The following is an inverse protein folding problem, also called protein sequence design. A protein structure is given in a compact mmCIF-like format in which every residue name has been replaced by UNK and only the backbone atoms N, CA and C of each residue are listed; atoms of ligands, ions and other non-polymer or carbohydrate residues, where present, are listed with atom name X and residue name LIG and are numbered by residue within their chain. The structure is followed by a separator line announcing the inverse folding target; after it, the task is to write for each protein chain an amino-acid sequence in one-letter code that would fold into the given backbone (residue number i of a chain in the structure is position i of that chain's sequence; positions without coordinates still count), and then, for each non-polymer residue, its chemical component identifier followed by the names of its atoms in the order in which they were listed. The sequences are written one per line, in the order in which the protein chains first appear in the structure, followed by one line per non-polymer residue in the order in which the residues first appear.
data_IF_310433303689
#
_entry.id   IF_310433303689
#
_cell.length_a   1.000
_cell.length_b   1.000
_cell.length_c   1.000
_cell.angle_alpha   90.00
_cell.angle_beta   90.00
_cell.angle_gamma   90.00
#
_symmetry.space_group_name_H-M   'P 1'
#
loop_
_entity.id
_entity.type
_entity.pdbx_description
1 polymer ?
#
# COMPACT_ATOMS: atom_id res chain seq x y z
N UNK A 1 -10.95 -14.90 -7.73
CA UNK A 1 -9.84 -14.29 -7.71
C UNK A 1 -8.81 -13.76 -8.88
N UNK A 2 -8.68 -12.80 -9.34
CA UNK A 2 -7.87 -12.07 -10.85
C UNK A 2 -6.96 -11.46 -10.01
N UNK A 3 -5.49 -11.32 -10.05
CA UNK A 3 -5.02 -10.67 -10.10
C UNK A 3 -3.47 -11.15 -11.07
N UNK A 4 -3.07 -10.10 -12.04
CA UNK A 4 -2.42 -9.93 -13.15
C UNK A 4 -1.12 -10.30 -13.31
N UNK A 5 -0.73 -10.72 -14.22
CA UNK A 5 0.64 -11.46 -15.23
C UNK A 5 0.81 -10.16 -15.73
N UNK A 6 2.41 -9.94 -15.96
CA UNK A 6 2.45 -8.64 -17.42
C UNK A 6 3.78 -10.00 -18.15
N UNK A 7 3.35 -9.49 -19.39
CA UNK A 7 4.45 -10.51 -20.55
C UNK A 7 5.09 -9.43 -21.00
N UNK A 8 6.21 -9.08 -21.31
CA UNK A 8 7.23 -8.54 -22.15
C UNK A 8 7.03 -8.98 -23.36
N UNK A 9 6.57 -7.95 -24.49
CA UNK A 9 6.12 -8.48 -25.80
C UNK A 9 6.58 -6.91 -26.56
N UNK A 10 7.69 -6.98 -27.14
CA UNK A 10 8.05 -5.30 -28.09
C UNK A 10 8.70 -4.59 -27.23
N UNK A 11 9.08 -4.33 -25.80
CA UNK A 11 9.63 -3.45 -24.54
C UNK A 11 7.93 -2.54 -24.06
N UNK A 12 6.92 -3.13 -24.40
CA UNK A 12 5.57 -3.00 -23.35
C UNK A 12 5.26 -4.16 -22.73
N UNK A 13 4.76 -4.27 -21.47
CA UNK A 13 4.11 -5.27 -20.61
C UNK A 13 2.89 -5.30 -20.54
N UNK A 14 2.09 -6.15 -21.65
CA UNK A 14 1.09 -6.62 -21.67
C UNK A 14 0.34 -7.20 -20.39
N UNK A 15 -0.80 -6.71 -19.95
CA UNK A 15 -2.18 -7.58 -19.10
C UNK A 15 -2.27 -8.87 -19.71
N UNK A 16 -1.77 -9.67 -18.74
CA UNK A 16 -2.50 -11.19 -18.63
C UNK A 16 -4.03 -11.27 -17.86
N UNK A 17 -4.91 -11.40 -18.46
CA UNK A 17 -6.15 -11.75 -17.57
C UNK A 17 -6.17 -13.03 -16.86
N UNK A 18 -4.82 -13.74 -16.82
CA UNK A 18 -5.46 -15.32 -15.96
C UNK A 18 -5.53 -15.12 -14.74
N UNK A 19 -6.56 -15.84 -13.90
CA UNK A 19 -6.44 -16.24 -12.60
C UNK A 19 -5.10 -16.86 -12.34
N UNK A 20 -4.47 -16.30 -11.85
CA UNK A 20 -3.04 -17.03 -10.80
C UNK A 20 -3.39 -18.06 -9.75
N UNK A 21 -2.58 -18.83 -9.95
CA UNK A 21 -2.43 -19.75 -9.06
C UNK A 21 -2.18 -19.24 -7.25
N UNK A 22 -2.08 -19.77 -6.18
CA UNK A 22 -1.59 -19.70 -5.15
C UNK A 22 -0.23 -19.85 -4.70
N UNK A 23 0.20 -20.95 -5.52
CA UNK A 23 2.00 -20.43 -5.95
C UNK A 23 2.50 -19.59 -6.65
N UNK A 24 1.79 -19.06 -7.74
CA UNK A 24 2.04 -17.81 -8.28
C UNK A 24 1.71 -16.65 -7.68
N UNK A 25 1.04 -16.26 -6.64
CA UNK A 25 1.03 -14.90 -5.82
C UNK A 25 2.19 -14.26 -5.08
N UNK A 26 2.36 -12.97 -5.22
CA UNK A 26 3.65 -12.34 -4.75
C UNK A 26 2.74 -11.15 -4.07
N UNK A 27 4.23 -10.57 -3.20
CA UNK A 27 3.44 -9.29 -2.06
C UNK A 27 2.77 -8.28 -3.34
N UNK A 28 3.41 -8.50 -4.86
CA UNK A 28 2.43 -7.11 -5.40
C UNK A 28 1.20 -7.77 -5.83
N UNK A 29 0.76 -8.87 -5.44
CA UNK A 29 -0.79 -8.91 -5.44
C UNK A 29 -1.87 -8.37 -4.17
N UNK A 30 -2.37 -7.30 -4.60
CA UNK A 30 -3.56 -6.13 -3.32
C UNK A 30 -4.05 -7.85 -2.70
N UNK A 31 -4.31 -9.22 -2.94
CA UNK A 31 -4.39 -9.56 -2.02
C UNK A 31 -3.97 -10.12 -0.91
N UNK A 32 -2.86 -10.84 -1.60
CA UNK A 32 -1.66 -11.17 -0.90
C UNK A 32 -0.75 -10.10 0.15
N UNK A 33 -1.03 -8.64 -0.03
CA UNK A 33 -0.43 -8.09 0.60
C UNK A 33 -1.32 -7.44 1.79
N UNK A 34 -2.35 -7.47 1.12
CA UNK A 34 -3.40 -7.34 2.60
C UNK A 34 -3.31 -8.45 3.40
N UNK A 35 -3.03 -9.16 2.92
CA UNK A 35 -3.19 -10.84 4.02
C UNK A 35 -2.02 -10.85 4.94
N UNK A 36 -0.63 -10.33 4.27
CA UNK A 36 0.56 -10.71 5.13
C UNK A 36 0.53 -9.16 5.59
N UNK A 37 0.40 -8.19 5.66
CA UNK A 37 0.04 -7.11 6.51
C UNK A 37 -0.63 -7.06 7.06
N UNK A 38 -1.63 -7.61 7.38
CA UNK A 38 -2.50 -7.34 8.77
C UNK A 38 -1.55 -7.87 9.88
N UNK A 39 -0.53 -8.58 10.09
CA UNK A 39 0.30 -9.11 10.80
C UNK A 39 1.77 -7.61 11.49
N UNK A 40 1.56 -7.55 12.06
CA UNK A 40 1.85 -6.22 12.88
C UNK A 40 3.32 -6.75 12.94
N UNK A 41 3.94 -8.24 12.79
CA UNK A 41 5.48 -8.68 12.80
C UNK A 41 6.07 -8.25 11.42
N UNK A 42 5.31 -8.07 10.34
CA UNK A 42 5.28 -7.47 8.81
C UNK A 42 5.33 -6.43 8.61
N UNK A 43 4.51 -5.60 8.92
CA UNK A 43 3.77 -4.42 8.54
C UNK A 43 4.60 -3.34 9.68
N UNK A 44 5.09 -3.63 10.99
CA UNK A 44 5.76 -2.11 11.62
C UNK A 44 7.07 -2.36 11.13
N UNK A 45 7.89 -2.87 11.01
CA UNK A 45 9.40 -3.23 10.67
C UNK A 45 9.47 -2.59 9.22
N UNK A 46 8.25 -2.92 8.16
CA UNK A 46 8.18 -2.38 6.53
C UNK A 46 8.31 -0.70 7.05
N UNK A 47 7.12 -0.05 8.29
CA UNK A 47 6.80 0.83 7.87
C UNK A 47 7.93 1.94 8.81
N UNK A 48 9.14 1.43 9.67
CA UNK A 48 9.62 2.12 10.30
C UNK A 48 11.38 2.16 9.35
N UNK A 49 11.30 0.85 8.36
CA UNK A 49 12.23 0.48 7.15
C UNK A 49 11.81 1.75 6.23
N UNK A 50 10.88 2.09 5.96
CA UNK A 50 10.68 3.23 5.17
C UNK A 50 10.66 4.65 5.45
N UNK A 51 10.06 4.86 6.53
CA UNK A 51 10.15 5.98 7.06
C UNK A 51 11.17 6.25 8.06
N UNK A 52 12.42 5.26 7.95
CA UNK A 52 13.33 5.79 9.49
C UNK A 52 12.95 6.39 10.58
N UNK A 53 11.84 6.09 10.60
CA UNK A 53 10.82 6.12 12.36
C UNK A 53 10.85 5.22 13.29
N UNK A 54 10.94 5.36 14.60
CA UNK A 54 10.66 4.62 15.81
C UNK A 54 8.84 4.49 16.04
N UNK A 55 8.38 3.22 16.01
CA UNK A 55 6.83 3.29 16.47
C UNK A 55 6.59 2.18 17.39
N UNK A 56 6.19 2.53 18.22
CA UNK A 56 6.08 1.54 19.34
C UNK A 56 5.31 0.29 19.37
N UNK A 57 3.83 0.93 19.39
CA UNK A 57 2.91 -0.41 18.88
C UNK A 57 2.37 -0.01 17.57
N UNK A 58 1.47 -1.01 17.15
CA UNK A 58 0.32 -0.48 16.01
C UNK A 58 -1.12 -0.98 16.57
N UNK A 59 -2.03 -0.12 17.00
CA UNK A 59 -3.25 -0.26 17.33
C UNK A 59 -4.46 -0.54 16.65
N UNK A 60 -3.88 0.10 15.14
CA UNK A 60 -5.28 -0.77 14.53
C UNK A 60 -4.70 -1.03 12.82
N UNK A 61 -5.26 -1.82 12.38
CA UNK A 61 -5.10 -2.31 11.30
C UNK A 61 -6.45 -2.55 10.65
N UNK A 62 -7.14 -1.76 9.27
CA UNK A 62 -7.90 -1.81 8.65
C UNK A 62 -7.54 -2.20 6.90
N UNK A 63 -7.39 -3.42 6.76
CA UNK A 63 -7.47 -3.57 5.26
C UNK A 63 -8.54 -3.22 4.19
N UNK A 64 -8.54 -2.62 3.05
CA UNK A 64 -9.58 -2.26 2.02
C UNK A 64 -10.52 -1.49 2.77
N UNK A 65 -10.18 -0.49 3.81
CA UNK A 65 -11.04 0.93 4.34
C UNK A 65 -11.42 1.68 3.25
N UNK A 66 -12.79 2.02 2.95
CA UNK A 66 -13.44 2.38 2.44
C UNK A 66 -13.95 4.10 3.22
N UNK A 67 -13.66 5.34 2.95
CA UNK A 67 -13.58 6.57 2.73
C UNK A 67 -14.49 7.07 1.96
N UNK A 68 -15.57 7.81 2.28
CA UNK A 68 -16.45 8.80 1.60
C UNK A 68 -17.01 10.00 2.37
N UNK A 69 -16.64 11.01 2.07
CA UNK A 69 -17.09 12.23 2.72
C UNK A 69 -18.02 12.98 1.90
N UNK A 70 -19.76 13.08 2.19
CA UNK A 70 -20.49 13.75 1.50
C UNK A 70 -20.91 12.77 -0.06
N UNK A 71 -22.56 12.99 0.05
CA UNK A 71 -23.04 12.23 -0.98
C UNK A 71 -22.19 12.31 -2.27
N UNK A 72 -21.98 13.37 -3.13
CA UNK A 72 -21.49 13.71 -4.37
C UNK A 72 -19.90 13.80 -4.88
N UNK A 73 -19.04 13.20 -3.42
CA UNK A 73 -18.29 13.11 -2.95
C UNK A 73 -17.18 11.87 -3.87
N UNK A 74 -16.11 12.02 -4.35
CA UNK A 74 -15.59 10.58 -5.00
C UNK A 74 -14.98 9.80 -3.77
N UNK A 75 -15.33 8.70 -3.08
CA UNK A 75 -14.82 7.44 -2.47
C UNK A 75 -14.06 7.39 -2.78
N UNK A 76 -12.75 6.63 -1.73
CA UNK A 76 -11.45 6.31 -1.73
C UNK A 76 -11.19 5.19 -0.97
N UNK A 77 -10.65 3.88 -1.83
CA UNK A 77 -10.83 2.80 -1.09
C UNK A 77 -9.19 2.80 -0.39
N UNK A 78 -8.61 2.52 0.72
CA UNK A 78 -7.71 2.04 1.00
C UNK A 78 -6.97 0.78 1.40
N UNK A 79 -5.95 1.07 0.39
CA UNK A 79 -5.88 -1.17 0.83
C UNK A 79 -5.45 -1.07 2.02
N UNK A 80 -5.03 -0.85 2.96
CA UNK A 80 -4.24 -0.72 4.30
C UNK A 80 -4.13 0.65 4.85
N UNK A 81 -5.20 0.73 6.06
CA UNK A 81 -5.21 1.84 6.86
C UNK A 81 -5.05 1.68 8.15
N UNK A 82 -3.91 2.08 8.74
CA UNK A 82 -2.55 1.99 10.04
C UNK A 82 -3.16 3.16 10.43
N UNK A 83 -2.57 2.71 12.03
CA UNK A 83 -2.92 3.73 13.05
C UNK A 83 -1.70 3.30 14.20
N UNK A 84 -0.77 4.00 14.51
CA UNK A 84 0.19 3.71 15.67
C UNK A 84 -0.20 4.40 16.96
N UNK A 85 0.29 4.11 18.08
CA UNK A 85 0.17 4.65 19.60
C UNK A 85 -0.15 5.84 19.67
N UNK A 86 0.86 6.76 18.81
CA UNK A 86 0.86 8.01 18.09
C UNK A 86 -0.16 9.11 17.84
N UNK A 87 -1.35 8.03 17.34
CA UNK A 87 -2.12 8.70 16.21
C UNK A 87 -1.38 8.83 14.97
N UNK A 88 -0.32 8.06 14.70
CA UNK A 88 -0.34 8.67 13.31
C UNK A 88 -0.67 8.04 12.64
N UNK A 89 -1.60 8.15 11.26
CA UNK A 89 -1.85 7.55 10.30
C UNK A 89 -0.98 7.00 9.43
N UNK A 90 -1.22 5.97 8.49
CA UNK A 90 -0.59 5.07 7.35
C UNK A 90 -1.48 4.95 6.65
N UNK A 91 -1.30 5.43 5.17
CA UNK A 91 -1.77 4.42 4.44
C UNK A 91 -1.10 4.02 3.48
N UNK A 92 -1.12 2.14 2.92
CA UNK A 92 0.05 1.75 2.67
C UNK A 92 -0.74 0.87 1.40
N UNK A 93 -0.11 1.24 0.27
CA UNK A 93 -1.00 0.78 -1.23
C UNK A 93 0.13 0.40 -2.09
N UNK A 94 -0.30 -0.86 -2.93
CA UNK A 94 0.44 -1.17 -3.84
C UNK A 94 0.30 -1.41 -5.00
N UNK A 95 0.96 -0.80 -5.81
CA UNK A 95 1.19 -0.17 -7.28
C UNK A 95 1.44 -0.65 -8.34
N UNK A 96 0.96 -2.29 -9.15
CA UNK A 96 2.01 -3.02 -9.79
C UNK A 96 2.00 -2.04 -11.05
N UNK A 97 0.95 -1.43 -11.57
CA UNK A 97 0.88 -0.73 -13.07
C UNK A 97 1.03 0.90 -13.08
N UNK A 98 2.18 1.51 -13.67
CA UNK A 98 1.85 2.83 -14.17
C UNK A 98 0.77 3.45 -14.22
N UNK A 99 0.04 3.56 -13.45
CA UNK A 99 -1.13 4.62 -13.01
C UNK A 99 -0.70 6.13 -13.03
N UNK A 100 -1.52 6.80 -14.38
CA UNK A 100 -1.12 7.84 -14.33
C UNK A 100 -1.64 8.74 -13.72
N UNK A 101 -1.21 9.75 -12.92
CA UNK A 101 -1.76 11.02 -11.83
C UNK A 101 -1.37 10.22 -10.31
N UNK A 102 -0.19 9.71 -10.19
CA UNK A 102 0.27 9.20 -8.58
C UNK A 102 0.23 10.38 -7.93
N UNK A 103 1.08 11.52 -8.16
CA UNK A 103 0.78 12.52 -7.23
C UNK A 103 -0.44 12.95 -6.55
N UNK A 104 -1.48 13.20 -7.70
CA UNK A 104 -2.96 13.38 -7.59
C UNK A 104 -3.67 12.86 -6.34
N UNK A 105 -3.46 11.63 -6.70
CA UNK A 105 -4.50 10.18 -6.37
C UNK A 105 -3.39 10.22 -4.41
N UNK A 106 -2.14 10.80 -4.67
CA UNK A 106 -1.64 10.64 -3.05
C UNK A 106 -2.34 11.77 -2.22
N UNK A 107 -2.41 13.61 -3.19
CA UNK A 107 -3.21 14.24 -2.61
C UNK A 107 -4.25 14.07 -2.38
N UNK A 108 -5.55 13.58 -3.03
CA UNK A 108 -6.58 13.13 -2.83
C UNK A 108 -6.94 12.13 -1.38
N UNK A 109 -5.85 11.26 -1.47
CA UNK A 109 -6.31 10.13 -0.47
C UNK A 109 -5.92 10.66 0.96
N UNK A 110 -4.76 11.60 1.03
CA UNK A 110 -4.00 12.31 2.19
C UNK A 110 -5.54 13.15 2.34
N UNK A 111 -5.79 13.92 1.73
CA UNK A 111 -7.46 15.19 2.07
C UNK A 111 -8.58 14.16 2.40
N UNK A 112 -9.00 13.20 1.94
CA UNK A 112 -10.26 12.38 2.50
C UNK A 112 -9.74 11.77 3.87
N UNK A 113 -8.20 11.46 4.00
CA UNK A 113 -7.84 10.79 5.36
C UNK A 113 -8.42 11.55 6.04
N UNK A 114 -7.48 13.01 6.25
CA UNK A 114 -7.24 14.28 6.90
C UNK A 114 -8.80 14.64 7.16
N UNK A 115 -9.89 14.76 6.30
CA UNK A 115 -11.48 15.14 6.27
C UNK A 115 -12.19 14.17 7.30
N UNK A 116 -11.59 12.80 7.19
CA UNK A 116 -12.48 11.65 8.48
C UNK A 116 -11.88 11.88 9.92
N UNK A 117 -10.90 12.24 9.77
CA UNK A 117 -10.26 12.61 10.95
C UNK A 117 -10.71 13.94 11.69
N UNK A 118 -10.70 14.89 11.18
CA UNK A 118 -11.08 16.37 11.66
C UNK A 118 -12.46 16.46 11.38
N UNK A 119 -13.39 16.22 12.08
CA UNK A 119 -14.99 16.58 12.61
C UNK A 119 -14.93 18.18 12.47
N UNK A 120 -16.51 18.51 12.61
CA UNK A 120 -16.92 19.94 12.34
C UNK A 120 -16.46 20.45 13.66
N UNK A 121 -15.47 21.37 13.48
CA UNK A 121 -15.74 22.14 15.08
C UNK A 121 -14.49 22.39 15.66
N UNK A 122 -13.90 21.07 15.15
CA UNK A 122 -12.32 20.59 15.83
C UNK A 122 -10.84 21.55 15.29
N UNK A 123 -10.13 22.37 15.93
CA UNK A 123 -9.20 23.16 15.81
C UNK A 123 -8.24 22.15 15.18
N UNK A 124 -7.70 22.57 13.66
CA UNK A 124 -6.45 21.90 13.01
C UNK A 124 -5.37 21.60 13.80
N UNK A 125 -4.44 22.01 14.57
CA UNK A 125 -3.76 21.70 15.96
C UNK A 125 -4.43 20.00 15.88
N UNK A 126 -5.40 19.67 16.19
CA UNK A 126 -5.62 17.95 16.37
C UNK A 126 -5.71 17.12 15.15
N UNK A 127 -5.26 18.09 13.62
CA UNK A 127 -4.69 17.10 12.87
C UNK A 127 -3.83 16.12 12.76
N UNK A 128 -4.02 14.81 12.61
CA UNK A 128 -2.56 13.63 12.89
C UNK A 128 -2.13 13.50 11.57
N UNK A 129 -0.71 13.05 11.90
CA UNK A 129 0.60 13.15 11.01
C UNK A 129 -0.23 12.09 10.16
N UNK A 130 -0.36 12.21 8.71
CA UNK A 130 -0.65 11.45 7.77
C UNK A 130 0.37 11.04 7.09
N UNK A 131 0.60 9.72 6.49
CA UNK A 131 1.46 9.09 5.50
C UNK A 131 0.57 8.08 4.48
N UNK A 132 0.71 8.82 3.10
CA UNK A 132 0.41 8.06 2.16
C UNK A 132 1.76 6.85 1.27
N UNK A 133 1.41 5.90 1.54
CA UNK A 133 2.55 5.20 1.02
C UNK A 133 2.61 4.39 -0.14
N UNK A 134 3.41 4.52 -1.12
CA UNK A 134 2.37 3.94 -2.55
C UNK A 134 4.02 3.08 -2.77
N UNK A 135 3.90 1.52 -2.34
CA UNK A 135 5.18 0.66 -3.27
C UNK A 135 4.79 0.08 -4.38
N UNK A 136 5.66 0.38 -5.60
CA UNK A 136 5.81 0.55 -6.74
C UNK A 136 6.59 -0.24 -7.38
N UNK A 137 6.41 -0.91 -8.22
CA UNK A 137 7.33 -2.23 -9.24
C UNK A 137 7.77 -0.83 -10.05
N UNK A 138 7.19 -0.04 -11.06
CA UNK A 138 7.52 0.87 -11.84
C UNK A 138 7.08 2.17 -11.38
N UNK A 139 8.36 3.17 -11.18
CA UNK A 139 8.01 4.30 -10.88
C UNK A 139 7.43 5.13 -12.07
N UNK A 140 6.43 6.01 -11.71
CA UNK A 140 5.71 7.27 -12.64
C UNK A 140 6.55 8.03 -12.57
N UNK A 141 6.80 8.33 -14.16
CA UNK A 141 7.78 9.17 -14.65
C UNK A 141 7.45 10.95 -14.19
N UNK A 142 6.58 11.01 -13.24
CA UNK A 142 5.94 12.53 -12.98
C UNK A 142 6.52 12.21 -11.06
N UNK A 143 7.17 12.55 -11.06
CA UNK A 143 8.20 13.01 -9.57
C UNK A 143 7.07 13.86 -8.43
N UNK A 144 6.79 13.70 -7.75
CA UNK A 144 6.47 14.57 -6.67
C UNK A 144 6.05 13.10 -5.20
N UNK A 145 5.64 12.01 -5.55
CA UNK A 145 5.45 11.06 -4.66
C UNK A 145 6.30 10.22 -3.70
N UNK A 146 6.63 9.95 -2.47
CA UNK A 146 7.55 9.12 -1.42
C UNK A 146 6.75 7.49 -2.18
N UNK A 147 7.49 7.23 -3.69
CA UNK A 147 7.25 6.34 -4.03
C UNK A 147 8.84 5.36 -4.03
N UNK A 148 8.72 4.07 -3.32
CA UNK A 148 10.09 2.89 -2.83
C UNK A 148 9.82 2.36 -4.61
N UNK A 149 11.05 2.73 -5.15
CA UNK A 149 10.97 1.57 -5.67
C UNK A 149 11.45 0.50 -5.75
N UNK A 150 11.12 -0.67 -5.95
CA UNK A 150 11.68 -2.03 -5.80
C UNK A 150 12.46 -2.52 -6.69
N UNK A 151 13.88 -1.74 -6.73
CA UNK A 151 15.03 -2.38 -7.34
C UNK A 151 14.81 -3.83 -7.90
N UNK A 152 14.50 -4.64 -8.69
CA UNK A 152 14.32 -6.17 -9.21
C UNK A 152 15.72 -5.68 -10.10
N UNK A 153 16.88 -6.23 -8.75
CA UNK A 153 18.27 -7.31 -9.40
C UNK A 153 17.59 -8.37 -10.47
N UNK A 154 17.82 -8.55 -11.93
CA UNK A 154 17.42 -9.50 -12.29
C UNK A 154 17.04 -11.13 -11.83
N UNK A 155 16.14 -11.49 -11.88
CA UNK A 155 16.08 -12.92 -11.83
C UNK A 155 15.80 -13.45 -10.54
N UNK A 156 16.01 -12.89 -9.27
CA UNK A 156 15.98 -13.90 -7.86
C UNK A 156 15.55 -12.81 -6.65
N UNK A 157 14.29 -12.74 -6.23
CA UNK A 157 13.58 -12.20 -5.31
C UNK A 157 14.45 -13.01 -4.06
N UNK A 158 15.06 -12.50 -3.13
CA UNK A 158 15.87 -13.28 -1.99
C UNK A 158 14.40 -13.64 -1.18
N UNK A 159 13.70 -12.69 -0.65
CA UNK A 159 12.62 -12.46 0.54
C UNK A 159 11.87 -13.53 0.26
N UNK A 160 11.29 -14.02 -0.90
CA UNK A 160 10.14 -15.02 -1.33
C UNK A 160 10.70 -16.33 -1.34
N UNK A 161 11.48 -16.93 -0.67
CA UNK A 161 11.67 -18.59 -0.60
C UNK A 161 11.86 -19.22 0.65
N UNK A 162 12.21 -18.49 1.44
CA UNK A 162 12.65 -19.12 3.23
C UNK A 162 11.82 -19.18 4.13
N UNK A 163 11.11 -17.72 3.87
CA UNK A 163 10.28 -16.72 5.08
C UNK A 163 8.65 -18.06 4.65
N UNK A 164 8.44 -17.89 3.33
CA UNK A 164 6.82 -18.20 2.82
C UNK A 164 7.52 -19.85 3.19
N UNK A 165 8.13 -20.78 3.47
CA UNK A 165 7.89 -22.02 3.73
C UNK A 165 7.60 -22.49 5.42
N UNK A 166 7.91 -21.49 5.92
CA UNK A 166 7.29 -21.65 7.48
C UNK A 166 6.34 -21.58 7.45
N UNK A 167 5.51 -20.32 6.83
CA UNK A 167 4.20 -20.08 7.34
C UNK A 167 3.30 -21.07 6.47
N UNK A 168 3.81 -22.21 5.05
CA UNK A 168 3.03 -23.32 5.06
C UNK A 168 3.05 -24.37 5.43
N UNK A 169 4.06 -24.81 6.88
CA UNK A 169 3.91 -25.82 7.69
C UNK A 169 3.47 -25.48 8.89
N UNK A 170 2.61 -25.00 9.79
CA UNK A 170 2.11 -23.99 10.76
C UNK A 170 0.40 -24.36 10.28
#
# INVERSE_FOLDING_TARGET
MASIKYKRQGGEFIMDRRIKTIDELTLMDDYMFAQVMRDTRHLKPLLQFILRVRIAKIELIEPQKTEKEGYDSKGVRLDLYVTDEQGVVYNVEVQTTSRKHLPKRMRYYQSTIDISILRPGVDYKELRKTFVIFICIMIPSEETAISIPLKTSAGRNPICSSEMRRLKSS
#
